data_IF_871750012716
#
_entry.id   IF_871750012716
#
_cell.length_a   1.000
_cell.length_b   1.000
_cell.length_c   1.000
_cell.angle_alpha   90.00
_cell.angle_beta   90.00
_cell.angle_gamma   90.00
#
_symmetry.space_group_name_H-M   'P 1'
#
loop_
_entity.id
_entity.type
_entity.pdbx_description
1 polymer ?
#
# COMPACT_ATOMS: atom_id res chain seq x y z
N UNK A 1 3.69 -13.08 5.69
CA UNK A 1 4.51 -12.24 6.11
C UNK A 1 6.12 -13.15 6.40
N UNK A 2 7.07 -13.24 6.48
CA UNK A 2 8.33 -14.13 6.48
C UNK A 2 8.93 -13.25 8.12
N UNK A 3 9.71 -13.79 9.03
CA UNK A 3 10.66 -13.41 9.59
C UNK A 3 11.62 -12.30 9.31
N UNK A 4 11.52 -11.32 9.96
CA UNK A 4 12.96 -10.74 9.61
C UNK A 4 12.15 -9.19 7.73
N UNK A 5 10.71 -9.81 7.86
CA UNK A 5 10.93 -9.23 6.93
C UNK A 5 10.78 -6.91 6.82
N UNK A 6 11.43 -6.74 5.98
CA UNK A 6 11.37 -5.51 5.48
C UNK A 6 10.31 -5.22 4.83
N UNK A 7 8.83 -4.53 5.38
CA UNK A 7 7.79 -4.04 4.81
C UNK A 7 7.05 -2.54 4.82
N UNK A 8 7.32 -2.22 3.45
CA UNK A 8 6.12 -0.53 3.87
C UNK A 8 4.47 -0.43 3.62
N UNK A 9 4.32 -0.12 4.36
CA UNK A 9 2.93 0.25 4.61
C UNK A 9 2.85 1.90 4.48
N UNK A 10 1.61 2.44 3.24
CA UNK A 10 1.33 3.41 3.07
C UNK A 10 0.41 4.08 3.93
N UNK A 11 -0.47 5.41 3.51
CA UNK A 11 -1.33 5.73 4.85
C UNK A 11 -2.73 5.66 4.44
N UNK A 12 -2.97 4.49 3.53
CA UNK A 12 -4.31 3.65 3.19
C UNK A 12 -5.60 3.19 4.74
N UNK A 13 -6.08 3.77 4.93
CA UNK A 13 -7.57 3.08 6.14
C UNK A 13 -7.42 1.84 6.36
N UNK A 14 -7.03 1.15 5.52
CA UNK A 14 -7.08 -0.35 5.32
C UNK A 14 -5.75 -0.57 6.12
N UNK A 15 -4.25 -0.16 6.01
CA UNK A 15 -2.90 -0.43 6.51
C UNK A 15 -3.07 -0.86 8.30
N UNK A 16 -4.00 -0.05 9.65
CA UNK A 16 -3.81 -1.01 10.33
C UNK A 16 -4.64 -2.28 10.37
N UNK A 17 -5.56 -2.42 9.83
CA UNK A 17 -6.38 -3.89 9.54
C UNK A 17 -5.05 -4.62 8.93
N UNK A 18 -4.34 -4.33 7.90
CA UNK A 18 -3.71 -5.33 7.01
C UNK A 18 -2.20 -5.63 8.82
N UNK A 19 -1.63 -4.55 9.27
CA UNK A 19 -0.58 -4.93 10.09
C UNK A 19 -0.95 -5.93 11.37
N UNK A 20 -2.76 -5.58 11.98
CA UNK A 20 -3.48 -6.20 12.63
C UNK A 20 -3.65 -8.12 12.28
N UNK A 21 -3.48 -7.82 11.00
CA UNK A 21 -3.87 -9.70 10.69
C UNK A 21 -2.07 -10.25 10.94
N UNK A 22 -1.31 -9.35 10.61
CA UNK A 22 0.20 -10.29 10.83
C UNK A 22 0.33 -10.82 12.20
N UNK A 23 0.39 -12.28 12.41
CA UNK A 23 0.66 -12.61 13.35
C UNK A 23 1.71 -12.34 14.44
N UNK A 24 1.56 -11.92 16.03
CA UNK A 24 1.76 -11.29 16.89
C UNK A 24 3.62 -12.45 17.32
N UNK A 25 3.78 -13.38 16.55
CA UNK A 25 4.65 -14.29 17.11
C UNK A 25 6.21 -13.93 15.97
N UNK A 26 5.48 -12.91 14.50
CA UNK A 26 6.67 -12.56 13.95
C UNK A 26 7.10 -11.50 13.99
N UNK A 27 8.18 -11.28 14.02
CA UNK A 27 9.29 -10.63 13.98
C UNK A 27 9.93 -9.63 13.15
N UNK A 28 9.02 -8.55 12.36
CA UNK A 28 9.22 -7.50 11.41
C UNK A 28 9.74 -6.23 11.56
N UNK A 29 9.92 -5.52 10.40
CA UNK A 29 10.37 -3.93 10.68
C UNK A 29 9.26 -3.57 9.70
N UNK A 30 8.36 -2.40 9.86
CA UNK A 30 7.61 -1.87 9.14
C UNK A 30 8.57 -0.49 8.95
N UNK A 31 8.11 0.23 7.60
CA UNK A 31 8.34 1.27 7.24
C UNK A 31 6.79 1.89 6.94
N UNK A 32 6.82 3.24 7.27
CA UNK A 32 5.91 4.04 7.23
C UNK A 32 5.78 5.40 7.50
N UNK A 33 4.97 6.12 6.34
CA UNK A 33 5.24 8.04 6.77
C UNK A 33 3.51 8.41 7.66
N UNK A 34 2.60 7.60 7.68
CA UNK A 34 1.58 7.77 8.37
C UNK A 34 1.69 8.23 10.04
N UNK A 35 0.46 8.59 10.49
CA UNK A 35 0.98 8.77 12.02
C UNK A 35 -0.39 7.33 12.61
N UNK A 36 -1.05 7.13 12.44
CA UNK A 36 -2.18 5.79 13.01
C UNK A 36 -1.40 4.80 12.29
N UNK A 37 -1.04 4.58 11.12
CA UNK A 37 0.50 2.89 10.73
C UNK A 37 1.07 2.96 11.64
N UNK A 38 1.80 4.35 12.09
CA UNK A 38 3.11 3.81 12.63
C UNK A 38 2.85 3.35 14.42
N UNK A 39 1.50 4.16 14.79
CA UNK A 39 0.64 3.64 16.28
C UNK A 39 0.55 1.63 16.02
N UNK A 40 -0.61 1.60 14.99
CA UNK A 40 -0.30 0.36 14.59
C UNK A 40 0.77 -0.69 14.64
N UNK A 41 1.82 -0.20 14.10
CA UNK A 41 3.03 -1.11 14.01
C UNK A 41 3.54 -0.56 15.78
N UNK A 42 3.90 0.29 16.04
CA UNK A 42 3.56 0.03 17.70
C UNK A 42 3.05 -0.37 18.90
N UNK A 43 1.86 -0.71 18.18
CA UNK A 43 0.82 -2.25 18.83
C UNK A 43 1.24 -3.18 18.79
N UNK A 44 2.55 -3.93 17.73
CA UNK A 44 3.04 -4.83 17.72
C UNK A 44 4.16 -5.65 18.27
N UNK A 45 4.29 -6.40 19.12
CA UNK A 45 5.37 -7.17 20.36
C UNK A 45 6.39 -7.37 19.53
N UNK A 46 6.28 -7.93 18.23
CA UNK A 46 7.71 -7.72 17.68
C UNK A 46 7.86 -6.86 16.47
N UNK A 47 7.04 -5.94 15.91
CA UNK A 47 7.83 -4.74 14.76
C UNK A 47 7.90 -4.09 15.70
N UNK A 48 9.57 -3.39 14.75
CA UNK A 48 10.11 -1.98 14.61
C UNK A 48 9.55 -1.17 13.76
N UNK A 49 8.54 0.27 14.39
CA UNK A 49 8.26 0.64 13.29
C UNK A 49 9.67 1.91 12.79
N UNK A 50 10.01 2.12 11.19
CA UNK A 50 10.66 2.98 10.94
C UNK A 50 9.47 4.48 10.41
N UNK A 51 9.40 5.22 10.97
CA UNK A 51 8.42 6.80 10.02
C UNK A 51 9.26 7.24 9.58
N UNK A 52 9.33 7.19 8.28
CA UNK A 52 9.78 8.56 7.00
C UNK A 52 9.06 9.49 7.59
N UNK A 53 9.90 10.33 8.82
CA UNK A 53 9.46 11.38 9.52
C UNK A 53 9.00 12.91 8.73
N UNK A 54 9.27 14.15 9.44
CA UNK A 54 8.85 15.27 8.51
C UNK A 54 8.40 15.80 9.36
N UNK A 55 7.61 16.47 8.49
CA UNK A 55 6.08 17.95 8.73
C UNK A 55 4.86 17.10 9.17
N UNK A 56 4.84 16.67 10.11
CA UNK A 56 3.13 16.09 10.20
C UNK A 56 1.96 17.29 9.77
N UNK A 57 0.91 16.61 8.84
CA UNK A 57 -0.11 17.22 8.34
C UNK A 57 -1.41 16.82 8.78
N UNK A 58 -2.07 17.35 9.45
CA UNK A 58 -3.25 16.97 10.17
C UNK A 58 -4.06 16.07 9.30
N UNK A 59 -4.35 16.78 7.99
CA UNK A 59 -5.57 16.82 7.20
C UNK A 59 -5.29 15.58 6.73
N UNK A 60 -4.17 15.20 6.03
CA UNK A 60 -3.53 13.42 5.88
C UNK A 60 -3.32 12.17 7.06
N UNK A 61 -3.13 12.72 8.14
CA UNK A 61 -2.77 12.11 9.45
C UNK A 61 -1.29 11.30 9.19
N UNK A 62 -0.60 12.72 8.07
CA UNK A 62 1.05 11.97 7.80
C UNK A 62 2.04 12.99 7.81
N UNK A 63 3.47 12.30 7.78
CA UNK A 63 4.53 13.01 7.98
C UNK A 63 5.12 13.38 6.50
N UNK A 64 5.73 14.22 6.19
CA UNK A 64 6.02 14.60 4.95
C UNK A 64 7.50 15.47 4.72
N UNK A 65 8.85 14.70 4.27
CA UNK A 65 9.68 15.91 4.25
C UNK A 65 10.26 15.66 2.54
N UNK A 66 10.30 16.59 2.69
CA UNK A 66 10.71 16.78 0.74
C UNK A 66 12.07 17.37 0.52
N UNK A 67 12.97 18.00 1.51
CA UNK A 67 14.05 18.36 1.51
C UNK A 67 15.16 17.47 1.94
N UNK A 68 14.94 16.72 3.20
CA UNK A 68 16.07 15.39 3.51
C UNK A 68 15.47 13.94 2.98
N UNK A 69 16.59 13.19 2.91
CA UNK A 69 16.63 11.64 2.16
C UNK A 69 15.26 10.85 3.65
N UNK A 70 14.87 10.05 2.93
CA UNK A 70 13.96 9.21 3.25
C UNK A 70 14.79 7.60 3.32
N UNK A 71 14.20 7.11 4.61
CA UNK A 71 14.67 5.81 4.87
C UNK A 71 14.31 4.83 3.10
N UNK A 72 13.59 5.08 2.66
CA UNK A 72 13.21 4.43 1.41
C UNK A 72 14.35 4.81 0.35
N UNK A 73 15.54 5.37 0.63
CA UNK A 73 16.39 5.98 -0.28
C UNK A 73 17.78 4.73 -0.48
N UNK A 74 17.56 4.81 1.01
CA UNK A 74 19.02 3.74 1.60
C UNK A 74 18.39 2.07 1.74
N UNK A 75 16.65 1.72 1.84
CA UNK A 75 16.36 -0.03 2.13
C UNK A 75 15.59 -0.02 0.46
N UNK A 76 15.70 -1.44 0.94
CA UNK A 76 14.27 -2.16 -0.06
C UNK A 76 13.64 -3.12 0.69
N UNK A 77 12.39 -2.26 0.59
CA UNK A 77 11.25 -3.38 1.41
C UNK A 77 10.87 -4.47 0.37
N UNK A 78 10.85 -5.42 0.91
CA UNK A 78 10.97 -7.04 0.74
C UNK A 78 9.07 -7.07 0.23
N UNK A 79 8.64 -6.06 0.95
CA UNK A 79 6.73 -6.10 0.68
C UNK A 79 6.32 -4.16 0.78
N UNK A 80 5.95 -4.17 -0.07
CA UNK A 80 4.85 -2.59 -0.65
C UNK A 80 3.64 -2.84 -0.68
N UNK A 81 2.85 -2.54 0.69
CA UNK A 81 1.35 -2.57 0.37
C UNK A 81 0.50 -1.02 -0.17
N UNK A 82 0.38 -0.64 -0.89
CA UNK A 82 -0.17 0.63 -1.44
C UNK A 82 -1.99 0.76 -1.83
N UNK A 83 -2.67 1.54 -0.91
CA UNK A 83 -3.94 1.50 -0.91
C UNK A 83 -3.96 2.72 -2.09
N UNK A 84 -5.79 2.40 -2.82
CA UNK A 84 -5.92 3.57 -4.04
C UNK A 84 -7.07 4.13 -3.31
N UNK A 85 -7.38 4.83 -4.08
CA UNK A 85 -8.33 6.12 -4.34
C UNK A 85 -9.55 6.08 -5.42
N UNK A 86 -8.81 5.14 -6.75
CA UNK A 86 -9.12 5.16 -7.94
C UNK A 86 -8.71 4.25 -8.67
N UNK A 87 -8.93 3.34 -9.70
CA UNK A 87 -8.84 2.46 -10.31
C UNK A 87 -9.28 2.31 -11.53
N UNK A 88 -8.48 2.97 -12.76
CA UNK A 88 -8.92 3.26 -14.09
C UNK A 88 -7.75 2.44 -14.58
N UNK A 89 -8.76 1.75 -16.27
CA UNK A 89 -7.71 1.54 -16.89
C UNK A 89 -7.03 2.14 -18.00
N UNK A 90 -7.63 3.61 -18.59
CA UNK A 90 -6.44 4.49 -19.04
C UNK A 90 -5.22 5.14 -17.87
N UNK A 91 -6.16 5.63 -16.75
CA UNK A 91 -5.60 6.64 -15.75
C UNK A 91 -4.61 5.89 -14.95
N UNK A 92 -4.88 4.47 -14.54
CA UNK A 92 -4.38 3.67 -13.93
C UNK A 92 -4.40 3.59 -12.45
N UNK A 93 -3.77 3.48 -11.36
CA UNK A 93 -4.36 3.50 -10.07
C UNK A 93 -3.89 4.98 -9.62
N UNK A 94 -4.78 5.34 -8.70
CA UNK A 94 -4.73 6.82 -8.00
C UNK A 94 -4.75 7.39 -6.84
N UNK A 95 -4.87 8.17 -6.52
CA UNK A 95 -4.84 8.59 -4.61
C UNK A 95 -5.45 10.09 -4.67
N UNK A 96 -5.64 10.69 -3.50
CA UNK A 96 -6.63 11.29 -3.68
C UNK A 96 -5.37 12.77 -3.20
N UNK A 97 -4.59 12.55 -2.66
CA UNK A 97 -3.30 13.53 -2.22
C UNK A 97 -2.12 13.58 -2.79
N UNK A 98 -1.65 14.80 -3.59
CA UNK A 98 -0.52 14.48 -4.25
C UNK A 98 0.74 14.37 -3.40
N UNK A 99 0.60 14.75 -2.35
CA UNK A 99 1.77 14.49 -1.53
C UNK A 99 2.56 13.40 -0.91
N UNK A 100 1.32 12.53 -0.74
CA UNK A 100 1.77 11.11 -0.81
C UNK A 100 2.69 10.51 -1.60
N UNK A 101 1.87 11.02 -3.16
CA UNK A 101 3.38 10.34 -4.64
C UNK A 101 4.67 10.01 -3.76
N UNK A 102 5.05 11.15 -3.33
CA UNK A 102 6.69 10.37 -3.15
C UNK A 102 7.06 9.48 -2.85
N UNK A 103 6.32 9.32 -1.53
CA UNK A 103 6.55 8.34 -0.53
C UNK A 103 6.35 6.95 -1.34
N UNK A 104 4.72 7.11 -2.05
CA UNK A 104 4.38 5.78 -2.49
C UNK A 104 5.06 5.43 -3.84
N UNK A 105 5.52 6.06 -4.49
CA UNK A 105 6.57 6.08 -5.76
C UNK A 105 7.66 5.15 -5.63
N UNK A 106 7.88 5.92 -4.61
CA UNK A 106 9.69 5.89 -3.92
C UNK A 106 9.63 4.09 -3.26
N UNK A 107 8.63 3.57 -2.72
CA UNK A 107 8.40 2.82 -2.10
C UNK A 107 8.07 1.42 -3.22
N UNK A 108 7.45 2.03 -4.30
CA UNK A 108 6.98 1.06 -5.48
C UNK A 108 8.61 1.06 -6.26
N UNK A 109 9.54 1.92 -6.35
CA UNK A 109 10.29 1.77 -6.95
C UNK A 109 11.47 0.77 -6.02
N UNK A 110 11.48 0.86 -4.80
CA UNK A 110 12.81 0.27 -4.17
C UNK A 110 11.95 -1.27 -3.36
N UNK A 111 10.76 -1.68 -3.76
CA UNK A 111 9.77 -2.70 -3.08
C UNK A 111 10.10 -3.98 -4.39
N UNK A 112 9.77 -5.04 -3.99
CA UNK A 112 10.49 -6.46 -4.42
C UNK A 112 9.33 -6.53 -4.71
N UNK A 113 8.09 -6.60 -3.68
CA UNK A 113 6.84 -7.17 -3.95
C UNK A 113 5.41 -6.07 -3.84
N UNK A 114 4.90 -6.06 -4.90
CA UNK A 114 4.06 -4.93 -4.59
C UNK A 114 3.04 -4.77 -4.52
N UNK A 115 1.77 -4.72 -3.35
CA UNK A 115 0.50 -5.39 -3.50
C UNK A 115 -0.72 -4.36 -3.24
N UNK A 116 -0.99 -4.10 -4.35
CA UNK A 116 -2.52 -2.77 -4.31
C UNK A 116 -3.46 -3.45 -3.62
N UNK A 117 -4.08 -2.96 -2.46
CA UNK A 117 -5.55 -2.73 -1.95
C UNK A 117 -6.30 -2.05 -2.63
N UNK A 118 -7.23 -2.47 -3.00
CA UNK A 118 -8.47 -1.48 -3.95
C UNK A 118 -9.85 -2.18 -3.72
N UNK A 119 -10.84 -1.38 -2.91
CA UNK A 119 -11.87 -1.87 -3.03
C UNK A 119 -12.90 -2.14 -4.02
N UNK A 120 -13.35 -2.90 -4.14
CA UNK A 120 -14.33 -3.19 -6.02
C UNK A 120 -15.20 -1.88 -5.73
N UNK A 121 -15.50 -0.62 -5.28
CA UNK A 121 -16.13 0.37 -5.33
C UNK A 121 -15.29 1.78 -5.87
N UNK A 122 -13.84 1.25 -6.00
CA UNK A 122 -12.72 2.11 -6.84
C UNK A 122 -12.71 1.89 -7.84
N UNK A 123 -12.97 0.84 -8.80
CA UNK A 123 -12.85 0.78 -10.06
C UNK A 123 -13.58 1.42 -11.04
N UNK A 124 -13.27 2.13 -12.14
CA UNK A 124 -13.65 2.65 -12.71
C UNK A 124 -13.65 4.20 -12.69
N UNK A 125 -12.56 4.66 -10.88
CA UNK A 125 -12.55 5.69 -10.37
C UNK A 125 -11.48 6.50 -10.64
N UNK A 126 -11.47 7.62 -10.67
CA UNK A 126 -10.09 8.46 -10.86
C UNK A 126 -9.96 9.67 -9.86
N UNK A 127 -8.67 9.65 -9.04
CA UNK A 127 -8.85 10.81 -8.04
C UNK A 127 -7.05 11.37 -8.40
N UNK A 128 -7.23 12.63 -8.22
CA UNK A 128 -6.04 13.48 -9.11
C UNK A 128 -5.01 13.23 -8.82
N UNK A 129 -4.42 11.98 -8.19
CA UNK A 129 -2.98 11.68 -8.33
C UNK A 129 -2.61 10.48 -8.33
N UNK A 130 -2.08 10.34 -10.08
CA UNK A 130 -1.59 8.58 -10.33
C UNK A 130 -0.97 8.82 -10.22
N UNK A 131 -0.80 7.39 -9.46
CA UNK A 131 0.46 6.52 -8.75
C UNK A 131 1.41 5.75 -10.20
N UNK A 132 0.63 5.11 -10.38
CA UNK A 132 1.11 4.51 -11.46
C UNK A 132 0.40 3.29 -12.21
N UNK A 133 0.36 2.65 -13.64
CA UNK A 133 -0.11 1.71 -13.98
C UNK A 133 -0.96 0.34 -13.10
N UNK A 134 -1.70 0.12 -13.32
CA UNK A 134 -2.49 -1.17 -12.64
C UNK A 134 -1.27 -2.49 -12.75
N UNK A 135 -0.22 -2.56 -13.98
CA UNK A 135 0.31 -3.87 -14.15
C UNK A 135 1.72 -2.99 -13.31
N UNK A 136 2.12 -2.12 -12.94
CA UNK A 136 3.08 -2.14 -11.51
C UNK A 136 3.45 -2.93 -10.52
N UNK A 137 1.86 -3.84 -10.43
CA UNK A 137 1.85 -4.17 -9.31
C UNK A 137 1.94 -5.80 -9.58
N UNK A 138 1.84 -6.60 -8.17
CA UNK A 138 2.43 -8.28 -8.41
C UNK A 138 0.97 -8.69 -7.96
N UNK A 139 0.15 -7.75 -6.84
CA UNK A 139 -0.88 -8.73 -6.15
C UNK A 139 -1.54 -7.53 -6.24
N UNK A 140 -2.79 -7.83 -6.65
CA UNK A 140 -4.33 -7.06 -6.29
C UNK A 140 -5.34 -7.68 -5.00
N UNK A 141 -5.19 -6.99 -4.48
CA UNK A 141 -6.38 -7.30 -3.03
C UNK A 141 -7.58 -6.40 -3.00
N UNK A 142 -8.82 -7.75 -3.41
CA UNK A 142 -10.08 -6.61 -3.12
C UNK A 142 -11.70 -7.08 -2.56
N UNK A 143 -11.76 -6.39 -1.64
CA UNK A 143 -12.88 -7.43 -1.10
C UNK A 143 -14.73 -7.42 -1.40
N UNK A 144 -14.17 -7.78 -2.71
CA UNK A 144 -15.27 -7.95 -3.91
C UNK A 144 -14.24 -8.57 -5.21
N UNK A 145 -15.09 -9.86 -5.71
CA UNK A 145 -14.69 -10.08 -7.13
C UNK A 145 -14.56 -8.60 -7.91
N UNK A 146 -13.59 -8.86 -8.46
CA UNK A 146 -13.40 -7.72 -9.45
C UNK A 146 -14.49 -7.11 -10.86
N UNK A 147 -14.45 -6.73 -11.46
CA UNK A 147 -15.39 -6.22 -12.75
C UNK A 147 -14.40 -6.99 -13.88
N UNK A 148 -15.21 -7.27 -14.73
CA UNK A 148 -14.24 -8.99 -15.51
C UNK A 148 -13.24 -8.20 -16.68
N UNK A 149 -13.27 -6.88 -16.92
CA UNK A 149 -12.32 -6.05 -17.94
C UNK A 149 -10.81 -6.44 -17.09
N UNK A 150 -11.04 -5.79 -15.90
CA UNK A 150 -9.97 -5.52 -14.80
C UNK A 150 -9.40 -7.15 -14.23
N UNK A 151 -10.20 -7.86 -14.14
CA UNK A 151 -9.41 -9.69 -13.87
C UNK A 151 -8.89 -9.78 -15.38
N UNK A 152 -9.60 -9.71 -16.45
CA UNK A 152 -8.74 -9.66 -17.83
C UNK A 152 -7.56 -8.67 -17.76
N UNK A 153 -7.20 -7.58 -17.67
CA UNK A 153 -6.37 -6.66 -17.36
C UNK A 153 -5.44 -7.06 -16.39
N UNK A 154 -5.79 -7.61 -15.25
CA UNK A 154 -4.50 -8.46 -14.31
C UNK A 154 -3.99 -9.51 -14.60
N UNK A 155 -4.67 -10.38 -15.46
CA UNK A 155 -4.06 -11.73 -15.60
C UNK A 155 -3.26 -11.18 -17.12
N UNK A 156 -2.92 -10.78 -17.84
CA UNK A 156 -2.74 -10.05 -18.80
C UNK A 156 -1.09 -8.86 -18.73
N UNK A 157 -1.37 -8.64 -17.54
CA UNK A 157 -0.70 -7.89 -16.82
C UNK A 157 0.39 -8.88 -15.75
N UNK A 158 0.01 -9.75 -15.48
CA UNK A 158 0.82 -10.74 -14.63
C UNK A 158 0.16 -10.14 -12.97
N UNK A 159 -0.40 -9.44 -12.72
CA UNK A 159 -1.36 -9.25 -11.51
C UNK A 159 -1.68 -10.21 -10.67
N UNK A 160 -1.44 -11.04 -9.63
CA UNK A 160 -1.94 -11.62 -9.22
C UNK A 160 -3.33 -10.95 -8.41
N UNK A 161 -4.09 -11.72 -8.25
CA UNK A 161 -5.47 -11.10 -7.79
C UNK A 161 -5.82 -12.18 -6.74
N UNK A 162 -6.75 -11.53 -5.78
CA UNK A 162 -7.31 -11.98 -4.41
C UNK A 162 -8.16 -11.18 -3.74
N UNK A 163 -9.38 -11.98 -3.74
CA UNK A 163 -10.63 -11.90 -3.50
C UNK A 163 -11.48 -12.88 -2.96
N UNK A 164 -12.66 -12.78 -2.15
CA UNK A 164 -13.20 -13.62 -0.99
C UNK A 164 -13.49 -14.16 -2.36
N UNK A 165 -13.83 -15.79 -1.89
CA UNK A 165 -14.06 -17.16 -2.34
C UNK A 165 -15.58 -16.35 -2.82
N UNK A 166 -16.43 -16.37 -4.25
CA UNK A 166 -17.85 -16.55 -4.17
C UNK A 166 -18.23 -17.56 -3.63
N UNK A 167 -18.25 -17.63 -2.52
CA UNK A 167 -19.36 -18.67 -1.62
C UNK A 167 -18.67 -19.03 -0.08
N UNK A 168 -19.88 -18.34 0.32
CA UNK A 168 -20.84 -18.83 1.84
C UNK A 168 -22.49 -17.65 1.94
N UNK A 169 -22.87 -18.31 1.51
CA UNK A 169 -24.96 -17.95 1.03
C UNK A 169 -25.36 -17.57 0.36
#
# INVERSE_FOLDING_TARGET
MRENDLVFFDNGPEMPLVISMIPDDITFTGICYSHRVFIALNEKPNATAILCGGTYRAKSDAFYDANNPSALDSLNPRKVFISASGVHEHFGVSWFNPDDLAAKRKAMERGLRKILLARHALFDEVAPASIGPLSAFDVLISDRPLPTDYAAHCRNGSVKVITPDSESE
#
